data_IF_430046254102
#
_entry.id   IF_430046254102
#
_cell.length_a   1.000
_cell.length_b   1.000
_cell.length_c   1.000
_cell.angle_alpha   90.00
_cell.angle_beta   90.00
_cell.angle_gamma   90.00
#
_symmetry.space_group_name_H-M   'P 1'
#
loop_
_entity.id
_entity.type
_entity.pdbx_description
1 polymer ?
#
# COMPACT_ATOMS: atom_id res chain seq x y z
N UNK A 1 -0.44 17.91 -23.89
CA UNK A 1 -0.52 16.93 -23.70
C UNK A 1 -1.13 16.08 -22.92
N UNK A 2 -2.76 15.69 -23.03
CA UNK A 2 -3.56 16.13 -22.34
C UNK A 2 -5.03 14.77 -22.26
N UNK A 3 -3.94 13.80 -22.02
CA UNK A 3 -4.89 12.34 -22.46
C UNK A 3 -5.93 12.28 -20.90
N UNK A 4 -5.71 12.70 -19.89
CA UNK A 4 -6.25 13.04 -18.58
C UNK A 4 -6.61 14.42 -18.32
N UNK A 5 -7.04 15.47 -19.06
CA UNK A 5 -7.52 16.66 -18.50
C UNK A 5 -8.39 16.36 -17.48
N UNK A 6 -9.00 17.33 -16.45
CA UNK A 6 -10.28 17.01 -15.69
C UNK A 6 -11.24 16.56 -16.43
N UNK A 7 -11.76 17.20 -17.41
CA UNK A 7 -12.78 16.38 -18.13
C UNK A 7 -12.97 15.01 -18.37
N UNK A 8 -11.85 14.96 -19.32
CA UNK A 8 -11.54 13.85 -20.14
C UNK A 8 -12.10 12.38 -18.60
N UNK A 9 -10.79 12.99 -17.79
CA UNK A 9 -10.91 11.52 -16.39
C UNK A 9 -12.74 11.78 -15.85
N UNK A 10 -12.91 13.04 -15.69
CA UNK A 10 -14.55 13.11 -15.58
C UNK A 10 -15.65 12.31 -16.37
N UNK A 11 -15.26 12.43 -17.54
CA UNK A 11 -16.29 11.64 -18.73
C UNK A 11 -15.95 10.49 -18.65
N UNK A 12 -14.86 10.06 -18.44
CA UNK A 12 -14.51 7.63 -18.56
C UNK A 12 -14.89 7.71 -17.02
N UNK A 13 -15.33 8.47 -15.95
CA UNK A 13 -15.73 8.24 -14.62
C UNK A 13 -14.43 7.87 -13.56
N UNK A 14 -13.38 8.29 -14.44
CA UNK A 14 -12.16 7.79 -13.71
C UNK A 14 -11.99 7.98 -11.75
N UNK A 15 -12.40 8.96 -12.19
CA UNK A 15 -12.48 9.76 -10.70
C UNK A 15 -13.62 9.06 -9.43
N UNK A 16 -14.75 8.90 -10.18
CA UNK A 16 -15.57 8.33 -9.14
C UNK A 16 -15.14 6.81 -8.69
N UNK A 17 -14.96 6.11 -9.85
CA UNK A 17 -14.22 4.80 -9.38
C UNK A 17 -13.40 5.04 -8.45
N UNK A 18 -12.26 5.73 -8.71
CA UNK A 18 -10.92 6.45 -7.42
C UNK A 18 -11.70 6.20 -6.54
N UNK A 19 -13.05 6.99 -6.51
CA UNK A 19 -12.90 7.87 -4.81
C UNK A 19 -13.65 6.28 -4.24
N UNK A 20 -14.18 5.29 -4.54
CA UNK A 20 -14.85 3.94 -4.22
C UNK A 20 -13.32 3.07 -3.47
N UNK A 21 -12.00 3.34 -4.22
CA UNK A 21 -11.17 2.42 -3.79
C UNK A 21 -10.68 2.96 -2.33
N UNK A 22 -10.91 2.10 -1.36
CA UNK A 22 -11.04 2.75 -0.02
C UNK A 22 -9.61 1.77 0.91
N UNK A 23 -8.43 2.25 0.92
CA UNK A 23 -7.42 1.68 1.22
C UNK A 23 -7.61 1.47 2.51
N UNK A 24 -7.17 -0.04 3.82
CA UNK A 24 -7.63 -0.02 4.66
C UNK A 24 -6.26 0.41 5.47
N UNK A 25 -5.04 1.05 5.36
CA UNK A 25 -4.68 1.52 6.13
C UNK A 25 -3.77 2.80 5.94
N UNK A 26 -3.68 3.78 6.85
CA UNK A 26 -3.39 5.35 6.39
C UNK A 26 -2.04 5.29 5.44
N UNK A 27 -1.06 4.35 5.57
CA UNK A 27 -0.24 4.33 4.56
C UNK A 27 -0.56 4.22 2.99
N UNK A 28 -1.45 3.45 3.01
CA UNK A 28 -2.49 3.21 1.58
C UNK A 28 -2.86 4.47 1.42
N UNK A 29 -3.75 5.00 2.33
CA UNK A 29 -4.35 6.27 1.82
C UNK A 29 -3.91 7.19 1.34
N UNK A 30 -2.33 7.48 1.95
CA UNK A 30 -1.54 8.41 1.49
C UNK A 30 -0.81 7.83 0.01
N UNK A 31 -0.51 6.76 -0.33
CA UNK A 31 -0.34 6.35 -1.31
C UNK A 31 -1.53 6.86 -2.46
N UNK A 32 -2.60 6.45 -1.94
CA UNK A 32 -4.07 6.45 -3.05
C UNK A 32 -3.70 8.46 -3.30
N UNK A 33 -3.46 9.19 -2.40
CA UNK A 33 -3.40 10.93 -2.22
C UNK A 33 -2.43 11.16 -3.24
N UNK A 34 -1.14 10.28 -3.63
CA UNK A 34 0.09 10.56 -4.27
C UNK A 34 -0.23 10.33 -6.09
N UNK A 35 -1.03 9.01 -6.40
CA UNK A 35 -0.81 8.54 -7.25
C UNK A 35 -1.50 9.11 -8.47
N UNK A 36 -0.47 9.11 -9.54
CA UNK A 36 -0.79 9.81 -10.68
C UNK A 36 -1.30 8.63 -11.82
N UNK A 37 -2.29 9.02 -12.14
CA UNK A 37 -2.71 7.88 -13.67
C UNK A 37 -1.31 7.71 -13.96
N UNK A 38 -1.31 6.49 -14.85
CA UNK A 38 -0.47 6.08 -16.15
C UNK A 38 -0.99 6.68 -17.36
N UNK A 39 0.45 7.43 -17.78
CA UNK A 39 0.61 8.04 -19.09
C UNK A 39 0.61 6.91 -20.51
N UNK A 40 0.26 7.15 -21.93
CA UNK A 40 0.56 6.41 -22.91
C UNK A 40 2.18 5.76 -22.85
N UNK A 41 2.66 6.37 -22.48
CA UNK A 41 4.64 5.99 -22.64
C UNK A 41 4.85 5.49 -21.44
N UNK A 42 3.80 5.65 -19.97
CA UNK A 42 4.10 4.14 -19.09
C UNK A 42 3.13 2.99 -19.68
N UNK A 43 2.86 2.58 -20.70
CA UNK A 43 1.86 1.36 -20.70
C UNK A 43 2.68 0.37 -20.05
N UNK A 44 4.17 0.27 -19.98
CA UNK A 44 5.01 -0.90 -19.74
C UNK A 44 4.86 -1.24 -17.98
N UNK A 45 4.99 0.47 -17.11
CA UNK A 45 4.57 -0.02 -15.90
C UNK A 45 3.52 -0.23 -15.29
N UNK A 46 2.12 0.61 -16.31
CA UNK A 46 1.20 -0.06 -16.17
C UNK A 46 0.58 -1.56 -16.20
N UNK A 47 1.11 -2.22 -17.14
CA UNK A 47 0.93 -3.75 -17.35
C UNK A 47 1.75 -4.09 -15.87
N UNK A 48 2.88 -4.22 -15.11
CA UNK A 48 3.16 -4.58 -14.31
C UNK A 48 2.45 -4.32 -13.36
N UNK A 49 1.95 -3.54 -13.06
CA UNK A 49 1.28 -2.97 -11.43
C UNK A 49 0.05 -4.07 -11.79
N UNK A 50 -0.64 -3.84 -13.07
CA UNK A 50 -2.18 -4.84 -13.59
C UNK A 50 -1.60 -6.48 -12.79
N UNK A 51 0.08 -7.05 -13.27
CA UNK A 51 0.35 -8.08 -13.69
C UNK A 51 0.49 -8.45 -11.50
N UNK A 52 0.53 -7.27 -10.79
CA UNK A 52 1.20 -8.03 -9.34
C UNK A 52 -0.25 -7.61 -8.95
N UNK A 53 -1.83 -6.85 -9.47
CA UNK A 53 -2.72 -6.79 -8.77
C UNK A 53 -3.68 -8.32 -9.30
N UNK A 54 -3.32 -9.13 -10.30
CA UNK A 54 -3.80 -10.42 -10.38
C UNK A 54 -3.07 -11.52 -9.80
N UNK A 55 -1.65 -11.53 -9.80
CA UNK A 55 -1.28 -12.26 -8.51
C UNK A 55 -1.98 -12.00 -7.14
N UNK A 56 -2.28 -10.73 -6.61
CA UNK A 56 -2.76 -10.45 -5.44
C UNK A 56 -3.66 -11.37 -5.37
N UNK A 57 -5.22 -10.55 -6.16
CA UNK A 57 -6.27 -11.07 -6.30
C UNK A 57 -6.11 -12.84 -6.33
N UNK A 58 -4.90 -13.60 -6.90
CA UNK A 58 -5.17 -15.03 -6.42
C UNK A 58 -4.49 -15.68 -5.38
N UNK A 59 -3.64 -14.73 -4.77
CA UNK A 59 -3.41 -15.12 -3.56
C UNK A 59 -4.52 -14.94 -2.92
N UNK A 60 -5.58 -14.05 -2.55
CA UNK A 60 -6.77 -13.41 -1.94
C UNK A 60 -7.46 -14.78 -2.02
N UNK A 61 -7.63 -15.40 -3.01
CA UNK A 61 -8.89 -16.48 -3.10
C UNK A 61 -8.06 -17.75 -2.78
N UNK A 62 -6.88 -18.17 -3.03
CA UNK A 62 -6.24 -19.19 -2.02
C UNK A 62 -5.98 -19.41 -0.70
N UNK A 63 -5.48 -18.10 -0.19
CA UNK A 63 -4.86 -18.17 1.23
C UNK A 63 -6.02 -16.91 1.93
N UNK A 64 -7.08 -17.22 2.07
CA UNK A 64 -7.87 -15.91 2.17
C UNK A 64 -8.08 -15.61 4.24
N UNK A 65 -7.65 -16.80 4.50
CA UNK A 65 -7.79 -16.91 6.16
C UNK A 65 -6.27 -15.99 6.36
N UNK A 66 -5.49 -16.01 5.86
CA UNK A 66 -3.97 -15.30 5.52
C UNK A 66 -3.73 -14.02 5.42
N UNK A 67 -4.95 -14.04 4.17
CA UNK A 67 -4.79 -12.71 3.76
C UNK A 67 -5.68 -11.78 4.66
N UNK A 68 -6.45 -11.83 5.69
CA UNK A 68 -7.45 -11.29 6.93
C UNK A 68 -6.54 -11.16 7.37
N UNK A 69 -5.54 -11.52 8.37
CA UNK A 69 -4.53 -11.78 9.05
C UNK A 69 -3.38 -10.69 8.76
N UNK A 70 -3.27 -10.64 7.40
CA UNK A 70 -2.45 -9.73 6.44
C UNK A 70 -3.27 -8.29 6.86
N UNK A 71 -4.39 -8.00 6.27
CA UNK A 71 -5.59 -7.11 6.14
C UNK A 71 -5.34 -6.52 7.54
N UNK A 72 -5.87 -7.36 8.57
CA UNK A 72 -5.90 -6.79 10.25
C UNK A 72 -4.53 -5.94 10.57
N UNK A 73 -3.31 -6.50 10.21
CA UNK A 73 -2.31 -5.65 10.51
C UNK A 73 -1.58 -4.68 10.00
N UNK A 74 -2.49 -4.82 8.08
CA UNK A 74 -2.02 -3.01 7.98
C UNK A 74 -2.83 -2.15 8.01
N UNK A 75 -4.33 -2.75 8.84
CA UNK A 75 -4.86 -1.39 9.34
C UNK A 75 -4.74 -1.19 10.59
N UNK A 76 -3.97 -1.31 11.18
CA UNK A 76 -3.20 -0.73 12.44
C UNK A 76 -1.63 0.07 12.64
N UNK A 77 -1.69 -0.04 11.25
CA UNK A 77 0.26 0.80 10.40
C UNK A 77 -0.35 2.05 10.81
N UNK A 78 0.60 2.74 11.64
CA UNK A 78 0.64 4.52 11.93
C UNK A 78 1.73 4.35 10.77
N UNK A 79 1.18 6.07 10.33
CA UNK A 79 2.04 6.60 9.56
C UNK A 79 3.18 7.23 10.24
N UNK A 80 4.83 6.80 10.34
CA UNK A 80 5.49 7.72 11.19
C UNK A 80 6.27 8.47 10.50
N UNK A 81 5.92 8.63 8.97
CA UNK A 81 7.18 9.78 8.19
C UNK A 81 6.97 11.07 8.84
N UNK A 82 5.98 11.50 9.55
CA UNK A 82 6.28 12.70 10.46
C UNK A 82 7.51 12.57 11.47
N UNK A 83 7.53 11.58 12.36
CA UNK A 83 8.50 11.10 13.55
C UNK A 83 10.03 11.27 12.40
N UNK A 84 10.29 10.51 11.68
CA UNK A 84 11.00 10.11 10.95
C UNK A 84 12.12 11.41 10.33
N UNK A 85 10.72 12.45 9.49
CA UNK A 85 11.65 13.38 9.04
C UNK A 85 11.89 14.14 10.14
N UNK A 86 10.78 14.52 11.10
CA UNK A 86 11.95 15.80 12.20
C UNK A 86 12.96 14.78 12.67
N UNK A 87 13.59 13.33 13.11
CA UNK A 87 14.62 12.83 13.69
C UNK A 87 15.64 13.35 12.40
N UNK A 88 15.76 13.59 11.42
CA UNK A 88 16.54 13.98 10.38
C UNK A 88 16.76 15.64 10.51
N UNK A 89 16.19 16.13 11.17
CA UNK A 89 16.39 18.00 11.47
C UNK A 89 17.41 18.14 12.50
N UNK A 90 18.33 18.65 12.31
CA UNK A 90 19.11 18.59 13.78
C UNK A 90 18.19 20.02 14.53
N UNK A 91 16.77 19.97 14.13
CA UNK A 91 16.39 21.20 15.65
C UNK A 91 15.41 20.60 16.28
N UNK A 92 14.94 19.09 16.34
CA UNK A 92 13.88 18.77 16.77
C UNK A 92 14.75 17.20 17.85
N UNK A 93 14.20 17.14 18.92
CA UNK A 93 14.72 16.27 19.73
C UNK A 93 13.35 15.42 20.03
N UNK A 94 13.81 14.22 19.02
CA UNK A 94 12.63 13.37 19.40
C UNK A 94 11.91 12.92 21.40
N UNK A 95 10.36 12.49 21.73
CA UNK A 95 10.16 12.63 22.65
C UNK A 95 10.26 11.05 23.04
N UNK A 96 9.60 10.10 23.91
CA UNK A 96 9.70 8.78 24.74
C UNK A 96 8.50 8.50 23.73
N UNK A 97 7.26 9.47 23.71
CA UNK A 97 6.58 8.91 22.33
C UNK A 97 6.71 8.50 20.82
N UNK A 98 7.41 9.51 20.69
CA UNK A 98 7.64 9.58 19.10
C UNK A 98 8.95 8.15 19.20
N UNK A 99 9.68 7.79 20.13
CA UNK A 99 10.44 6.50 20.18
C UNK A 99 9.81 5.46 20.00
N UNK A 100 9.02 5.46 21.51
CA UNK A 100 7.92 4.36 21.92
C UNK A 100 7.39 4.25 19.82
N UNK A 101 6.29 4.99 19.23
CA UNK A 101 5.85 4.32 18.19
C UNK A 101 6.66 4.16 16.93
N UNK A 102 8.34 4.68 16.45
CA UNK A 102 9.11 3.84 16.29
C UNK A 102 9.62 2.41 16.45
N UNK A 103 9.21 2.16 17.23
CA UNK A 103 9.67 0.92 18.01
C UNK A 103 8.60 -0.03 17.42
N UNK A 104 6.95 0.31 17.60
CA UNK A 104 6.10 -0.02 17.46
C UNK A 104 5.91 -0.54 15.73
N UNK A 105 6.41 0.46 15.08
CA UNK A 105 6.03 0.59 13.72
C UNK A 105 7.23 -0.75 13.33
N UNK A 106 8.14 -1.17 13.85
CA UNK A 106 9.56 -2.22 13.80
C UNK A 106 8.47 -2.94 13.98
N UNK A 107 8.08 -3.33 15.28
CA UNK A 107 7.24 -4.93 15.33
C UNK A 107 6.57 -4.82 14.35
N UNK A 108 5.49 -4.18 13.95
CA UNK A 108 4.62 -3.97 13.10
C UNK A 108 5.16 -4.28 11.62
N UNK A 109 6.30 -4.04 11.03
CA UNK A 109 6.62 -4.64 10.10
C UNK A 109 7.15 -5.85 9.76
N UNK A 110 7.54 -6.53 11.13
CA UNK A 110 8.46 -7.49 11.36
C UNK A 110 6.99 -8.68 10.79
N UNK A 111 5.79 -8.39 11.94
CA UNK A 111 4.95 -9.23 11.58
C UNK A 111 4.07 -9.54 10.42
N UNK A 112 4.25 -8.06 9.97
CA UNK A 112 3.49 -8.06 7.81
C UNK A 112 5.18 -8.65 7.30
N UNK A 113 5.71 -8.58 7.24
CA UNK A 113 7.01 -9.39 6.47
C UNK A 113 6.93 -10.52 6.79
N UNK A 114 7.04 -11.53 7.86
CA UNK A 114 6.24 -12.82 8.27
C UNK A 114 4.97 -13.40 7.64
N UNK A 115 3.89 -12.22 7.61
CA UNK A 115 2.46 -12.78 7.20
C UNK A 115 2.88 -12.90 5.54
N UNK A 116 3.39 -11.71 4.72
CA UNK A 116 3.83 -11.97 3.44
C UNK A 116 4.61 -12.96 2.78
N UNK A 117 5.60 -13.73 3.85
CA UNK A 117 6.49 -14.90 3.53
C UNK A 117 5.44 -15.80 3.53
N UNK A 118 5.06 -16.13 4.40
CA UNK A 118 3.93 -17.46 4.28
C UNK A 118 2.97 -17.39 3.18
N UNK A 119 2.68 -16.07 2.52
CA UNK A 119 1.98 -15.88 1.45
C UNK A 119 2.66 -16.00 0.12
N UNK A 120 3.59 -15.95 0.11
CA UNK A 120 4.72 -16.18 -1.06
C UNK A 120 5.20 -17.79 -1.04
N UNK A 121 4.96 -18.11 -0.30
CA UNK A 121 5.14 -20.03 -0.10
C UNK A 121 4.64 -20.38 -1.14
N UNK A 122 5.10 -21.39 -2.25
CA UNK A 122 4.36 -22.32 -2.97
C UNK A 122 3.39 -23.02 -1.99
N UNK A 123 2.35 -23.79 -2.41
CA UNK A 123 1.68 -24.36 -1.57
C UNK A 123 2.14 -25.67 -2.53
N UNK A 124 2.42 -26.94 -1.84
CA UNK A 124 3.56 -27.97 -2.59
C UNK A 124 2.35 -29.12 -3.37
N UNK A 125 1.04 -28.68 -3.58
CA UNK A 125 -0.12 -29.91 -3.93
C UNK A 125 -0.52 -29.39 -4.98
N UNK A 126 -0.03 -28.91 -6.22
CA UNK A 126 -0.47 -28.77 -7.57
C UNK A 126 0.92 -29.41 -8.23
N UNK A 127 0.81 -30.93 -8.38
CA UNK A 127 1.20 -31.50 -9.05
C UNK A 127 0.36 -32.73 -9.58
#
# INVERSE_FOLDING_TARGET
MDFLNEEISKNIGFKQLWQEIEPVSELGMRAKKKFKPYLVKEKTELKLELDKLEFLINIIKQEESEFFKLKSLLKVVKNIYGIVNQSRSKKTVLDDIDVFEIKKSIIQSRKIKYCVSSLASPNPTLT
#
